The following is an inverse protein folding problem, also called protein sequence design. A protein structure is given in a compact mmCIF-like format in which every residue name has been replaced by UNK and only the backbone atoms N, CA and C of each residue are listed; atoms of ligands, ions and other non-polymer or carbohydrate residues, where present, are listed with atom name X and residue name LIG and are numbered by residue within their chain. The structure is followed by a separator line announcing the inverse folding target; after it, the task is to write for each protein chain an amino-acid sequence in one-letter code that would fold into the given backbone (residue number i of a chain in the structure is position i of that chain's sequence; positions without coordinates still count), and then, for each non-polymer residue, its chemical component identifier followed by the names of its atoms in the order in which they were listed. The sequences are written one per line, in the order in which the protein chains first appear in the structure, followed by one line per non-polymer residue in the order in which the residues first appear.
data_IF_038490095126
#
_entry.id   IF_038490095126
#
_cell.length_a   1.000
_cell.length_b   1.000
_cell.length_c   1.000
_cell.angle_alpha   90.00
_cell.angle_beta   90.00
_cell.angle_gamma   90.00
#
_symmetry.space_group_name_H-M   'P 1'
#
loop_
_entity.id
_entity.type
_entity.pdbx_description
1 polymer ?
#
# COMPACT_ATOMS: atom_id res chain seq x y z
N UNK A 1 -9.27 -1.56 -65.10
CA UNK A 1 -10.13 -1.88 -63.89
C UNK A 1 -9.91 -2.61 -62.83
N UNK A 2 -9.03 -2.49 -61.49
CA UNK A 2 -8.63 -3.03 -60.60
C UNK A 2 -8.21 -1.85 -59.73
N UNK A 3 -8.09 -3.06 -58.55
CA UNK A 3 -7.62 -2.03 -57.22
C UNK A 3 -8.75 -1.94 -56.28
N UNK A 4 -9.64 -2.62 -55.80
CA UNK A 4 -10.18 -1.57 -54.23
C UNK A 4 -10.53 -3.29 -53.55
N UNK A 5 -10.33 -3.85 -53.01
CA UNK A 5 -10.67 -5.41 -52.29
C UNK A 5 -9.19 -6.31 -51.18
N UNK A 6 -8.54 -5.27 -50.42
CA UNK A 6 -7.64 -5.49 -49.59
C UNK A 6 -7.13 -4.90 -48.81
N UNK A 7 -8.67 -4.29 -47.89
CA UNK A 7 -8.54 -3.75 -46.72
C UNK A 7 -9.23 -3.89 -45.66
N UNK A 8 -9.69 -5.11 -45.35
CA UNK A 8 -10.20 -5.73 -44.50
C UNK A 8 -9.91 -7.11 -43.72
N UNK A 9 -8.50 -7.26 -43.93
CA UNK A 9 -7.61 -8.98 -43.58
C UNK A 9 -6.72 -8.47 -42.69
N UNK A 10 -6.49 -6.93 -41.65
CA UNK A 10 -5.62 -6.60 -41.19
C UNK A 10 -5.56 -6.03 -39.51
N UNK A 11 -7.25 -6.25 -39.05
CA UNK A 11 -7.65 -5.98 -38.00
C UNK A 11 -7.92 -7.59 -37.01
N UNK A 12 -7.41 -8.86 -37.49
CA UNK A 12 -7.84 -9.68 -36.47
C UNK A 12 -6.61 -10.17 -36.28
N UNK A 13 -5.39 -9.52 -36.11
CA UNK A 13 -4.19 -10.46 -35.40
C UNK A 13 -3.10 -10.05 -34.30
N UNK A 14 -4.15 -9.30 -33.21
CA UNK A 14 -3.15 -9.07 -32.13
C UNK A 14 -4.40 -8.86 -30.74
N UNK A 15 -5.37 -9.68 -31.26
CA UNK A 15 -5.95 -10.10 -29.46
C UNK A 15 -4.80 -11.22 -29.20
N UNK A 16 -3.79 -10.88 -28.76
CA UNK A 16 -2.71 -12.00 -28.09
C UNK A 16 -3.57 -12.42 -26.93
N UNK A 17 -3.62 -13.45 -27.04
CA UNK A 17 -3.86 -14.16 -25.52
C UNK A 17 -3.02 -13.61 -24.43
N UNK A 18 -3.85 -12.69 -23.95
CA UNK A 18 -3.50 -11.93 -22.75
C UNK A 18 -3.98 -13.24 -21.57
N UNK A 19 -3.08 -13.89 -21.45
CA UNK A 19 -2.68 -14.73 -20.49
C UNK A 19 -3.88 -14.07 -19.50
N UNK A 20 -4.78 -14.63 -18.51
CA UNK A 20 -5.61 -13.71 -17.89
C UNK A 20 -4.31 -14.01 -16.20
N UNK A 21 -4.15 -12.71 -16.51
CA UNK A 21 -2.97 -12.36 -14.99
C UNK A 21 -4.35 -12.47 -14.13
N UNK A 22 -3.93 -12.98 -12.60
CA UNK A 22 -4.84 -13.08 -11.82
C UNK A 22 -3.88 -12.49 -10.62
N UNK A 23 -3.54 -11.13 -10.86
CA UNK A 23 -2.50 -10.41 -9.75
C UNK A 23 -3.39 -10.80 -8.69
N UNK A 24 -2.22 -10.88 -7.09
CA UNK A 24 -2.56 -10.55 -5.82
C UNK A 24 -3.26 -9.45 -5.56
N UNK A 25 -4.43 -8.66 -4.78
CA UNK A 25 -4.90 -7.65 -4.27
C UNK A 25 -5.03 -8.16 -2.57
N UNK A 26 -4.36 -7.33 -1.81
CA UNK A 26 -4.79 -7.22 -0.67
C UNK A 26 -5.40 -6.51 0.10
N UNK A 27 -6.95 -6.59 0.05
CA UNK A 27 -8.02 -6.49 0.92
C UNK A 27 -8.29 -6.19 1.96
N UNK A 28 -8.38 -5.26 2.76
CA UNK A 28 -8.50 -4.90 4.19
C UNK A 28 -9.93 -5.18 4.78
N UNK A 29 -9.92 -5.82 6.02
CA UNK A 29 -11.15 -6.22 6.36
C UNK A 29 -11.37 -4.93 7.13
N UNK A 30 -13.02 -4.76 6.65
CA UNK A 30 -12.96 -3.36 7.65
C UNK A 30 -14.09 -3.68 8.42
N UNK A 31 -15.09 -4.53 8.78
CA UNK A 31 -15.48 -5.58 10.17
C UNK A 31 -15.70 -6.55 10.23
N UNK A 32 -15.74 -6.90 11.41
CA UNK A 32 -15.79 -8.63 11.64
C UNK A 32 -16.98 -8.54 12.84
N UNK A 33 -17.30 -10.02 12.54
CA UNK A 33 -18.57 -10.07 13.45
C UNK A 33 -18.00 -11.49 13.85
N UNK A 34 -17.86 -11.61 15.22
CA UNK A 34 -17.45 -13.18 15.61
C UNK A 34 -18.46 -14.16 15.76
N UNK A 35 -18.61 -15.55 15.53
CA UNK A 35 -19.43 -16.64 15.45
C UNK A 35 -18.88 -17.38 16.35
N UNK A 36 -19.11 -18.29 16.38
CA UNK A 36 -18.63 -19.76 17.84
C UNK A 36 -17.66 -20.90 16.87
N UNK A 37 -16.80 -21.07 18.23
CA UNK A 37 -15.99 -22.06 17.80
C UNK A 37 -14.54 -21.32 16.98
N UNK A 38 -14.83 -20.28 17.13
CA UNK A 38 -13.10 -19.32 16.50
C UNK A 38 -13.63 -19.24 14.80
N UNK A 39 -14.59 -19.35 14.73
CA UNK A 39 -15.02 -18.63 13.64
C UNK A 39 -15.43 -17.28 13.14
N UNK A 40 -15.71 -16.48 12.35
CA UNK A 40 -15.75 -14.99 11.62
C UNK A 40 -16.38 -14.51 10.53
N UNK A 41 -17.43 -14.32 10.76
CA UNK A 41 -17.65 -13.59 9.34
C UNK A 41 -16.67 -12.10 9.03
N UNK A 42 -16.27 -11.66 8.16
CA UNK A 42 -15.42 -10.72 7.64
C UNK A 42 -16.03 -9.84 6.95
N UNK A 43 -16.41 -8.49 6.49
CA UNK A 43 -16.43 -7.80 5.91
C UNK A 43 -15.25 -7.00 4.86
N UNK A 44 -15.18 -7.65 3.76
CA UNK A 44 -13.89 -7.20 2.84
C UNK A 44 -14.75 -5.82 2.28
N UNK A 45 -12.68 -4.73 1.87
CA UNK A 45 -13.64 -3.81 1.56
C UNK A 45 -13.01 -3.47 0.18
N UNK A 46 -13.53 -4.76 -0.40
CA UNK A 46 -13.07 -5.07 -1.89
C UNK A 46 -14.05 -6.03 -2.54
N UNK A 47 -14.85 -5.46 -4.01
CA UNK A 47 -15.82 -6.26 -4.45
C UNK A 47 -15.34 -6.24 -6.09
N UNK A 48 -16.61 -6.72 -6.57
CA UNK A 48 -16.50 -6.39 -8.26
C UNK A 48 -15.93 -5.57 -8.89
N UNK A 49 -16.05 -4.50 -8.70
CA UNK A 49 -15.36 -3.48 -8.91
C UNK A 49 -13.93 -3.36 -8.62
N UNK A 50 -13.04 -4.07 -7.73
CA UNK A 50 -11.64 -4.18 -7.53
C UNK A 50 -11.68 -5.57 -8.73
N UNK A 51 -12.31 -5.91 -9.08
CA UNK A 51 -11.85 -7.37 -10.24
C UNK A 51 -11.96 -8.10 -9.44
N UNK A 52 -12.67 -8.49 -8.27
CA UNK A 52 -12.90 -9.50 -7.62
C UNK A 52 -14.13 -10.70 -7.88
N UNK A 53 -13.70 -11.53 -8.27
CA UNK A 53 -14.98 -12.72 -8.60
C UNK A 53 -15.66 -13.86 -7.62
N UNK A 54 -16.08 -14.39 -8.03
CA UNK A 54 -16.52 -15.48 -7.22
C UNK A 54 -15.87 -16.59 -6.94
N UNK A 55 -15.17 -17.32 -7.97
CA UNK A 55 -14.02 -17.73 -8.45
C UNK A 55 -12.91 -17.37 -7.70
N UNK A 56 -12.54 -16.13 -6.96
CA UNK A 56 -11.29 -15.49 -6.98
C UNK A 56 -10.99 -16.10 -5.46
N UNK A 57 -9.56 -16.77 -5.71
CA UNK A 57 -8.75 -17.78 -5.29
C UNK A 57 -8.26 -16.53 -4.00
N UNK A 58 -8.47 -17.45 -2.45
CA UNK A 58 -8.13 -16.51 -1.52
C UNK A 58 -6.83 -17.15 -0.87
N UNK A 59 -5.56 -16.31 0.00
CA UNK A 59 -4.34 -16.81 0.18
C UNK A 59 -4.48 -16.44 1.84
N UNK A 60 -4.22 -16.62 2.97
CA UNK A 60 -3.68 -17.14 4.40
C UNK A 60 -4.19 -15.22 4.62
N UNK A 61 -4.56 -15.27 5.88
CA UNK A 61 -5.17 -13.48 6.41
C UNK A 61 -3.52 -12.98 7.03
N UNK A 62 -3.17 -12.25 6.37
CA UNK A 62 -2.21 -11.15 6.65
C UNK A 62 -2.50 -9.63 7.64
N UNK A 63 -1.68 -9.94 8.74
CA UNK A 63 -2.11 -8.95 9.80
C UNK A 63 -1.38 -7.42 9.23
N UNK A 64 -2.14 -6.27 9.38
CA UNK A 64 -1.84 -5.30 9.26
C UNK A 64 -0.62 -5.34 10.04
N UNK A 65 0.25 -4.35 9.46
CA UNK A 65 1.58 -3.63 10.34
C UNK A 65 1.19 -3.07 11.53
N UNK A 66 1.83 -3.05 12.93
CA UNK A 66 1.13 -1.77 13.69
C UNK A 66 2.71 -1.29 14.38
N UNK A 67 2.70 -0.14 14.67
CA UNK A 67 3.91 0.69 14.88
C UNK A 67 4.02 0.03 16.67
N UNK A 68 5.91 -0.24 16.46
CA UNK A 68 6.46 -1.13 17.40
C UNK A 68 6.67 -2.43 17.72
N UNK A 69 6.16 -3.31 16.51
CA UNK A 69 6.42 -4.69 16.45
C UNK A 69 7.75 -4.57 15.61
N UNK A 70 8.48 -5.24 16.09
CA UNK A 70 10.10 -5.44 15.55
C UNK A 70 9.61 -6.94 14.23
N UNK A 71 8.53 -7.06 14.42
CA UNK A 71 7.71 -8.15 13.08
C UNK A 71 7.31 -7.25 12.31
N UNK A 72 7.66 -7.15 10.92
CA UNK A 72 6.82 -7.11 9.88
C UNK A 72 5.50 -7.61 9.79
N UNK A 73 4.34 -7.11 8.98
CA UNK A 73 3.29 -7.76 8.62
C UNK A 73 3.34 -9.69 9.13
N UNK A 74 2.46 -10.37 9.44
CA UNK A 74 2.61 -12.18 9.90
C UNK A 74 1.34 -12.36 9.44
N UNK A 75 1.74 -13.85 8.49
CA UNK A 75 0.47 -14.38 8.20
C UNK A 75 -0.15 -14.68 8.70
N UNK A 76 -1.64 -15.02 9.36
CA UNK A 76 -2.48 -15.69 10.46
C UNK A 76 -2.93 -16.87 9.79
N UNK A 77 -2.53 -18.20 10.14
CA UNK A 77 -3.29 -19.40 9.94
C UNK A 77 -4.77 -19.46 9.91
N UNK A 78 -5.36 -19.68 8.98
CA UNK A 78 -6.63 -20.23 9.15
C UNK A 78 -7.11 -20.33 7.88
N UNK A 79 -8.53 -21.02 7.39
CA UNK A 79 -8.91 -21.10 6.57
C UNK A 79 -10.09 -19.87 5.92
N UNK A 80 -10.33 -19.23 4.95
CA UNK A 80 -11.01 -18.15 4.29
C UNK A 80 -11.76 -18.80 3.58
N UNK A 81 -13.18 -18.77 3.37
CA UNK A 81 -13.86 -19.16 2.55
C UNK A 81 -14.99 -17.87 2.18
N UNK A 82 -14.69 -17.02 0.86
CA UNK A 82 -15.93 -16.24 0.10
C UNK A 82 -16.59 -16.61 0.03
N UNK A 83 -18.04 -15.60 0.47
CA UNK A 83 -19.36 -16.38 0.70
C UNK A 83 -20.39 -15.17 -0.44
N UNK A 84 -20.10 -14.09 -0.67
CA UNK A 84 -20.54 -13.11 -1.20
C UNK A 84 -19.64 -12.29 -1.81
N UNK A 85 -20.00 -11.81 -3.22
CA UNK A 85 -18.59 -10.82 -3.56
C UNK A 85 -20.10 -9.61 -4.01
N UNK A 86 -20.12 -8.24 -3.41
CA UNK A 86 -20.85 -7.48 -3.90
C UNK A 86 -20.15 -6.13 -4.63
N UNK A 87 -20.88 -5.26 -5.13
CA UNK A 87 -20.02 -4.28 -5.97
C UNK A 87 -18.98 -3.60 -5.46
N UNK A 88 -18.78 -2.87 -4.28
CA UNK A 88 -17.83 -2.09 -3.80
C UNK A 88 -17.14 -3.03 -2.53
N UNK A 89 -17.77 -4.49 -1.79
CA UNK A 89 -17.60 -4.71 -0.40
C UNK A 89 -18.12 -6.22 -1.03
N UNK A 90 -17.12 -7.47 0.14
CA UNK A 90 -17.65 -8.57 0.12
C UNK A 90 -17.68 -9.49 1.33
N UNK A 91 -18.33 -10.32 1.20
CA UNK A 91 -18.50 -11.07 2.63
C UNK A 91 -17.38 -12.47 2.68
N UNK A 92 -16.66 -12.87 3.71
CA UNK A 92 -16.07 -14.14 4.03
C UNK A 92 -16.36 -14.45 5.17
N UNK A 93 -16.21 -16.28 5.53
CA UNK A 93 -16.29 -16.35 6.64
C UNK A 93 -14.81 -17.23 7.04
N UNK A 94 -13.91 -16.99 8.00
CA UNK A 94 -12.91 -17.26 8.25
C UNK A 94 -12.95 -17.81 9.45
N UNK A 95 -11.85 -19.37 9.20
CA UNK A 95 -11.96 -20.50 10.86
C UNK A 95 -10.39 -20.10 11.07
N UNK A 96 -10.18 -19.66 12.42
CA UNK A 96 -8.96 -18.91 12.80
C UNK A 96 -8.69 -20.48 13.85
N UNK A 97 -7.01 -20.93 12.86
CA UNK A 97 -6.41 -21.99 13.63
C UNK A 97 -5.98 -21.76 15.09
N UNK A 98 -5.75 -23.21 15.85
CA UNK A 98 -5.61 -22.74 17.16
C UNK A 98 -4.53 -21.97 17.57
N UNK A 99 -4.69 -21.29 18.85
CA UNK A 99 -3.81 -20.60 19.74
C UNK A 99 -3.32 -19.31 18.44
N UNK A 100 -3.86 -19.07 17.64
CA UNK A 100 -3.73 -17.58 16.91
C UNK A 100 -4.73 -16.68 17.60
N UNK A 101 -4.32 -15.40 17.57
CA UNK A 101 -4.86 -14.67 17.85
C UNK A 101 -6.29 -13.81 16.81
N UNK A 102 -7.43 -13.38 17.25
CA UNK A 102 -8.49 -13.01 16.45
C UNK A 102 -8.25 -12.00 15.07
N UNK A 103 -9.02 -11.94 14.17
CA UNK A 103 -8.44 -10.87 12.93
C UNK A 103 -8.84 -9.58 13.83
N UNK A 104 -8.58 -8.42 13.37
CA UNK A 104 -8.77 -6.89 13.94
C UNK A 104 -9.02 -6.03 12.22
N UNK A 105 -10.28 -5.55 12.34
CA UNK A 105 -10.37 -4.42 11.18
C UNK A 105 -8.78 -4.02 10.71
N UNK A 106 -8.60 -3.46 9.54
CA UNK A 106 -6.91 -3.31 8.90
C UNK A 106 -6.08 -4.39 8.45
N UNK A 107 -6.31 -5.99 8.89
CA UNK A 107 -6.19 -6.88 8.50
C UNK A 107 -6.25 -6.98 7.11
N UNK A 108 -5.47 -7.65 6.31
CA UNK A 108 -5.48 -8.29 4.79
C UNK A 108 -5.94 -9.16 4.37
N UNK A 109 -7.17 -9.65 3.37
CA UNK A 109 -6.95 -10.83 2.46
C UNK A 109 -6.12 -10.64 1.37
N UNK A 110 -5.19 -11.66 1.18
CA UNK A 110 -4.97 -11.53 -0.15
C UNK A 110 -5.99 -12.16 -0.95
N UNK A 111 -6.31 -11.55 -2.53
CA UNK A 111 -7.22 -12.00 -3.45
C UNK A 111 -6.54 -12.16 -4.70
N UNK A 112 -6.84 -13.04 -5.44
CA UNK A 112 -6.42 -13.36 -6.62
C UNK A 112 -7.71 -12.15 -7.70
N UNK A 113 -7.48 -11.36 -8.18
CA UNK A 113 -8.53 -10.88 -8.80
C UNK A 113 -8.24 -10.75 -10.15
N UNK A 114 -9.03 -9.99 -11.31
CA UNK A 114 -9.55 -9.94 -12.34
C UNK A 114 -8.71 -8.47 -12.82
N UNK A 115 -7.57 -7.96 -13.39
CA UNK A 115 -7.35 -7.15 -14.09
C UNK A 115 -7.62 -6.71 -15.50
N UNK A 116 -8.51 -5.88 -16.27
CA UNK A 116 -8.08 -5.64 -17.38
C UNK A 116 -7.00 -5.04 -17.96
N UNK A 117 -5.62 -4.60 -17.07
CA UNK A 117 -4.82 -4.00 -17.37
C UNK A 117 -4.01 -3.65 -16.35
N UNK A 118 -3.36 -4.71 -16.08
CA UNK A 118 -2.07 -4.47 -15.09
C UNK A 118 -1.06 -3.18 -15.18
N UNK A 119 -0.59 -2.67 -14.40
CA UNK A 119 0.10 -1.57 -14.55
C UNK A 119 1.35 -1.83 -13.78
N UNK A 120 2.47 -1.87 -14.21
CA UNK A 120 3.78 -1.72 -13.97
C UNK A 120 4.31 -0.19 -12.63
N UNK A 121 3.65 0.29 -12.65
CA UNK A 121 4.03 1.54 -11.64
C UNK A 121 4.02 1.02 -10.40
N UNK A 122 5.45 1.47 -9.62
CA UNK A 122 5.38 1.31 -8.16
C UNK A 122 4.33 1.91 -7.09
N UNK A 123 4.02 2.85 -7.74
CA UNK A 123 1.98 3.24 -7.10
C UNK A 123 0.92 2.61 -7.50
N UNK A 124 1.02 2.33 -8.81
CA UNK A 124 -0.44 0.66 -8.61
C UNK A 124 0.35 -0.28 -7.50
N UNK A 125 1.51 -1.12 -7.90
CA UNK A 125 2.04 -2.41 -6.91
C UNK A 125 2.01 -2.08 -5.30
N UNK A 126 1.97 -0.71 -4.55
CA UNK A 126 2.15 -0.41 -3.68
C UNK A 126 0.26 -0.39 -3.32
N UNK A 127 -0.17 0.43 -3.98
CA UNK A 127 -1.92 0.78 -3.18
C UNK A 127 -2.56 -0.87 -3.66
N UNK A 128 -2.31 -1.20 -4.51
CA UNK A 128 -2.63 -3.18 -4.80
C UNK A 128 -2.69 -4.16 -3.13
N UNK A 129 -1.33 -3.91 -3.13
CA UNK A 129 -1.08 -4.22 -1.30
C UNK A 129 -1.89 -3.73 -0.56
N UNK A 130 -2.35 -2.37 -0.67
CA UNK A 130 -3.27 -2.12 0.70
C UNK A 130 -2.05 -0.85 1.60
N UNK A 131 -1.20 -0.45 0.92
CA UNK A 131 -0.27 0.45 1.15
C UNK A 131 -0.90 1.62 0.60
N UNK A 132 -1.20 2.72 1.30
CA UNK A 132 -1.78 3.93 1.10
C UNK A 132 -0.71 5.01 1.27
N UNK A 133 0.15 5.40 0.49
CA UNK A 133 0.68 6.59 0.65
C UNK A 133 0.07 8.05 0.72
N UNK A 134 0.06 9.17 1.78
CA UNK A 134 -0.49 10.20 1.82
C UNK A 134 0.32 11.43 1.83
N UNK A 135 -0.53 12.58 1.50
CA UNK A 135 0.11 13.54 1.75
C UNK A 135 -0.09 13.97 3.32
N UNK A 136 0.64 15.21 3.46
CA UNK A 136 0.85 15.89 4.94
C UNK A 136 -0.10 15.92 5.22
N UNK A 137 -1.85 16.41 4.71
CA UNK A 137 -3.05 16.55 4.92
C UNK A 137 -3.70 15.47 5.00
N UNK A 138 -3.33 14.06 4.72
CA UNK A 138 -3.98 12.96 4.25
C UNK A 138 -4.81 12.38 3.37
N UNK A 139 -4.44 13.36 2.45
CA UNK A 139 -5.20 13.30 1.00
C UNK A 139 -4.15 11.95 0.66
N UNK A 140 -5.52 11.15 0.39
CA UNK A 140 -4.26 10.08 -0.56
C UNK A 140 -3.65 10.45 -1.95
N UNK A 141 -2.20 10.00 -2.37
CA UNK A 141 -1.69 10.43 -3.67
C UNK A 141 -2.32 9.59 -4.88
N UNK A 142 -2.12 8.59 -4.60
CA UNK A 142 -3.33 7.56 -5.44
C UNK A 142 -3.57 6.06 -4.80
N UNK A 143 -4.93 5.81 -4.91
CA UNK A 143 -5.76 4.34 -4.50
C UNK A 143 -5.81 3.71 -5.60
N UNK A 144 -5.70 2.30 -5.15
CA UNK A 144 -6.16 1.07 -6.31
C UNK A 144 -7.44 1.65 -7.23
N UNK A 145 -8.15 1.93 -6.84
CA UNK A 145 -9.16 2.14 -7.54
C UNK A 145 -9.09 3.37 -8.62
N UNK A 146 -8.10 4.28 -8.60
CA UNK A 146 -8.26 5.13 -9.37
C UNK A 146 -7.24 4.41 -10.82
N UNK A 147 -6.46 3.37 -10.20
CA UNK A 147 -6.07 2.86 -11.54
C UNK A 147 -7.00 1.94 -12.93
N UNK A 148 -8.35 1.55 -11.83
CA UNK A 148 -9.39 0.83 -12.88
C UNK A 148 -10.09 2.00 -13.39
N UNK A 149 -10.29 3.59 -12.51
CA UNK A 149 -10.98 4.61 -13.39
C UNK A 149 -10.36 4.74 -14.72
N UNK A 150 -8.61 4.88 -13.99
CA UNK A 150 -8.08 5.49 -15.32
C UNK A 150 -7.56 4.47 -16.00
N UNK A 151 -7.46 3.53 -16.49
CA UNK A 151 -6.50 2.46 -17.15
C UNK A 151 -5.46 2.88 -18.13
N UNK A 152 -4.44 2.84 -18.13
CA UNK A 152 -3.06 3.71 -19.08
C UNK A 152 -2.75 4.76 -18.06
N UNK A 153 -3.56 6.00 -17.22
CA UNK A 153 -2.75 7.10 -17.06
C UNK A 153 -2.05 6.44 -16.31
N UNK A 154 -0.14 7.59 -16.39
CA UNK A 154 0.61 7.54 -15.71
C UNK A 154 0.51 8.61 -14.46
N UNK A 155 0.21 7.66 -13.57
CA UNK A 155 0.07 8.53 -12.27
C UNK A 155 1.51 8.63 -11.43
N UNK A 156 2.32 8.20 -11.90
CA UNK A 156 3.63 8.65 -11.31
C UNK A 156 4.29 9.40 -12.14
N UNK A 157 4.08 9.78 -13.30
CA UNK A 157 4.68 11.07 -14.08
C UNK A 157 4.24 12.53 -13.74
N UNK A 158 3.04 12.16 -12.89
CA UNK A 158 1.86 13.55 -12.42
C UNK A 158 2.43 13.76 -10.65
N UNK A 159 2.02 12.45 -10.27
CA UNK A 159 2.59 12.53 -8.85
C UNK A 159 3.57 12.60 -7.87
N UNK A 160 4.95 11.99 -8.83
CA UNK A 160 5.88 11.93 -8.29
C UNK A 160 6.53 13.52 -8.16
N UNK A 161 6.38 14.77 -8.70
CA UNK A 161 7.01 15.80 -8.67
C UNK A 161 6.17 16.53 -7.27
N UNK A 162 4.53 16.38 -7.25
CA UNK A 162 4.11 17.18 -6.18
C UNK A 162 4.73 16.57 -5.10
N UNK A 163 4.56 15.11 -4.79
CA UNK A 163 5.38 14.37 -3.36
C UNK A 163 6.81 14.86 -3.40
N UNK A 164 7.59 14.87 -4.40
CA UNK A 164 8.74 15.60 -4.18
C UNK A 164 9.09 17.35 -3.25
N UNK A 165 7.94 17.89 -4.41
CA UNK A 165 7.43 19.00 -3.65
C UNK A 165 7.38 19.05 -2.42
N UNK A 166 6.54 18.52 -1.82
CA UNK A 166 6.16 18.10 -0.50
C UNK A 166 7.30 18.09 0.50
N UNK A 167 7.85 17.34 0.01
CA UNK A 167 9.29 16.57 0.77
C UNK A 167 9.85 17.62 0.92
N UNK A 168 10.32 18.61 -0.04
CA UNK A 168 11.27 19.78 -0.38
C UNK A 168 10.48 20.65 0.86
N UNK A 169 9.27 20.97 0.81
CA UNK A 169 8.70 22.12 1.53
C UNK A 169 8.92 21.47 2.95
N UNK A 170 8.17 20.36 3.28
CA UNK A 170 8.81 19.78 4.95
C UNK A 170 10.52 19.87 5.09
N UNK A 171 11.21 19.98 4.23
CA UNK A 171 12.48 19.85 4.59
C UNK A 171 12.88 21.14 5.91
N UNK A 172 12.19 22.17 5.23
CA UNK A 172 12.37 23.24 6.39
C UNK A 172 12.04 23.26 7.54
N UNK A 173 11.81 22.38 7.99
CA UNK A 173 11.39 21.81 9.52
C UNK A 173 11.91 20.49 10.11
N UNK A 174 12.31 19.94 9.28
CA UNK A 174 12.82 19.07 9.18
C UNK A 174 14.08 18.59 10.33
N UNK A 175 15.00 19.92 10.44
CA UNK A 175 16.40 19.80 11.67
C UNK A 175 15.31 19.85 12.81
N UNK A 176 14.58 20.65 12.91
CA UNK A 176 13.77 21.35 14.25
C UNK A 176 13.40 19.57 14.92
N UNK A 177 12.17 19.30 14.71
CA UNK A 177 11.67 17.68 14.65
C UNK A 177 12.77 16.29 14.69
N UNK A 178 13.94 16.13 13.98
CA UNK A 178 14.29 15.22 14.01
C UNK A 178 15.87 15.27 14.90
N UNK A 179 16.29 16.69 14.81
CA UNK A 179 17.58 17.18 14.87
C UNK A 179 18.83 17.44 14.03
N UNK A 180 19.53 18.46 13.96
CA UNK A 180 20.81 18.84 13.18
C UNK A 180 21.76 17.87 13.41
N UNK A 181 21.90 16.87 13.85
CA UNK A 181 23.15 16.25 13.75
C UNK A 181 22.95 15.31 12.58
N UNK A 182 24.57 15.55 11.40
CA UNK A 182 24.29 14.75 10.53
C UNK A 182 24.34 12.79 10.22
N UNK A 183 23.43 12.68 9.47
CA UNK A 183 22.98 11.17 9.13
C UNK A 183 24.67 10.45 8.88
N UNK A 184 24.93 9.21 9.57
CA UNK A 184 26.03 8.84 10.12
C UNK A 184 26.32 7.65 8.70
N UNK A 185 25.65 7.54 7.92
CA UNK A 185 25.92 6.38 6.89
C UNK A 185 24.45 6.22 5.81
N UNK A 186 24.73 5.42 4.65
CA UNK A 186 23.82 5.72 3.34
C UNK A 186 24.12 6.35 2.37
N UNK A 187 23.34 6.32 1.84
CA UNK A 187 23.42 8.12 0.52
C UNK A 187 23.36 9.31 0.91
N UNK A 188 22.91 9.16 2.27
CA UNK A 188 22.92 11.25 2.33
C UNK A 188 23.94 11.04 3.35
N UNK A 189 25.01 10.52 3.96
CA UNK A 189 25.91 10.31 4.67
C UNK A 189 26.75 11.63 5.06
N UNK A 190 26.58 12.34 6.04
CA UNK A 190 27.35 13.50 6.71
C UNK A 190 26.23 14.76 6.19
N UNK A 191 25.68 14.87 5.82
CA UNK A 191 24.24 16.25 5.61
C UNK A 191 23.00 15.85 6.46
N UNK A 192 22.48 17.13 7.10
CA UNK A 192 21.78 16.89 7.90
C UNK A 192 20.28 16.27 7.37
N UNK A 193 19.54 16.13 7.89
CA UNK A 193 18.44 15.37 7.48
C UNK A 193 16.85 16.82 6.55
N UNK A 194 17.41 18.11 6.76
CA UNK A 194 16.60 18.96 6.58
C UNK A 194 17.48 19.22 5.00
N UNK A 195 19.28 18.91 4.75
CA UNK A 195 19.64 18.87 3.76
C UNK A 195 19.59 17.64 3.05
N UNK A 196 19.88 16.63 3.41
CA UNK A 196 19.28 15.53 2.76
C UNK A 196 17.45 15.28 1.74
N UNK A 197 17.00 15.52 2.55
CA UNK A 197 15.62 16.10 2.20
C UNK A 197 15.11 17.29 1.33
N UNK A 198 15.75 18.01 1.53
CA UNK A 198 15.95 19.68 0.25
C UNK A 198 16.76 19.23 -1.04
N UNK A 199 17.99 18.45 -0.84
CA UNK A 199 18.85 17.98 -1.60
C UNK A 199 18.08 16.41 -2.64
N UNK A 200 17.24 16.23 -2.23
CA UNK A 200 16.33 15.31 -2.89
C UNK A 200 15.71 15.20 -4.16
N UNK A 201 15.85 14.00 -5.06
CA UNK A 201 15.63 14.42 -6.10
C UNK A 201 14.46 13.05 -6.91
N UNK A 202 14.13 13.08 -7.82
CA UNK A 202 12.82 12.33 -8.27
C UNK A 202 13.53 10.81 -8.46
N UNK A 203 14.88 10.54 -8.57
CA UNK A 203 15.39 9.26 -8.67
C UNK A 203 15.36 8.89 -7.06
N UNK A 204 15.80 9.68 -5.94
CA UNK A 204 15.65 8.99 -4.55
C UNK A 204 14.28 8.65 -4.46
N UNK A 205 13.37 9.64 -5.05
CA UNK A 205 12.01 8.97 -4.73
C UNK A 205 12.07 7.20 -4.97
N UNK A 206 11.96 6.95 -6.43
CA UNK A 206 11.80 5.85 -7.20
C UNK A 206 12.44 5.08 -6.53
N UNK A 207 13.55 4.99 -5.70
CA UNK A 207 14.27 4.26 -5.04
C UNK A 207 13.53 3.84 -3.68
N UNK A 208 13.00 4.66 -2.67
CA UNK A 208 12.22 4.84 -1.68
C UNK A 208 10.60 3.83 -1.88
N UNK A 209 10.34 4.31 -3.29
CA UNK A 209 8.82 3.18 -3.66
C UNK A 209 9.20 1.94 -3.85
N UNK A 210 10.35 1.72 -4.45
CA UNK A 210 10.74 0.52 -4.77
C UNK A 210 11.63 -0.51 -3.54
N UNK A 211 11.99 0.25 -2.92
CA UNK A 211 12.03 -0.29 -0.97
C UNK A 211 10.79 -0.75 -0.38
N UNK A 212 10.07 0.00 -0.81
CA UNK A 212 8.71 -0.15 0.03
C UNK A 212 7.77 -1.49 -0.49
N UNK A 213 8.23 -1.46 -1.90
CA UNK A 213 7.80 -2.69 -3.09
C UNK A 213 7.90 -3.34 -2.30
N UNK A 214 9.86 -3.69 -2.25
CA UNK A 214 10.74 -4.81 -1.77
C UNK A 214 10.21 -4.97 0.00
N UNK A 215 9.72 -4.51 0.65
CA UNK A 215 9.39 -4.73 2.19
C UNK A 215 8.23 -4.23 2.62
N UNK A 216 7.26 -4.96 1.80
CA UNK A 216 5.89 -4.14 1.93
C UNK A 216 5.12 -4.46 3.09
N UNK A 217 5.63 -5.74 3.73
CA UNK A 217 5.06 -5.74 5.82
C UNK A 217 5.51 -5.08 6.53
N UNK A 218 6.31 -4.00 6.46
CA UNK A 218 6.39 -2.70 7.36
C UNK A 218 5.43 -1.73 6.63
N UNK A 219 4.65 -1.76 5.82
CA UNK A 219 3.90 -0.81 5.22
C UNK A 219 2.15 -1.67 5.24
N UNK A 220 2.05 -2.79 5.15
CA UNK A 220 0.52 -3.08 5.30
C UNK A 220 -0.69 -2.87 6.17
N UNK A 221 -1.41 -2.19 5.13
CA UNK A 221 -3.15 -1.94 6.24
C UNK A 221 -2.82 -0.75 6.64
N UNK A 222 -2.23 0.30 6.60
CA UNK A 222 -2.01 1.86 7.16
C UNK A 222 -1.96 2.78 5.67
N UNK A 223 -2.52 4.14 6.19
CA UNK A 223 -2.50 5.08 5.53
C UNK A 223 -0.53 5.49 6.69
N UNK A 224 -0.08 5.84 5.41
CA UNK A 224 1.28 6.63 5.73
C UNK A 224 1.49 8.06 5.30
N UNK A 225 1.67 8.83 6.01
CA UNK A 225 2.00 10.59 5.08
C UNK A 225 3.25 10.32 4.84
N UNK A 226 3.44 10.27 3.79
CA UNK A 226 4.77 10.13 2.49
C UNK A 226 5.99 10.94 2.83
N UNK A 227 5.45 11.98 3.66
CA UNK A 227 6.98 12.98 4.19
C UNK A 227 7.62 12.20 5.31
N UNK A 228 7.04 11.64 6.01
CA UNK A 228 7.24 11.12 7.28
C UNK A 228 7.82 10.15 7.15
N UNK A 229 7.66 8.85 6.27
CA UNK A 229 8.30 7.74 6.23
C UNK A 229 9.43 7.72 5.12
N UNK A 230 8.99 8.37 4.67
CA UNK A 230 10.73 9.08 3.26
C UNK A 230 11.59 9.73 4.16
N UNK A 231 11.55 10.11 5.14
CA UNK A 231 12.18 10.88 6.17
C UNK A 231 12.53 9.80 6.91
N UNK A 232 11.89 8.81 7.69
CA UNK A 232 12.10 7.91 8.73
C UNK A 232 13.32 6.79 7.17
N UNK A 233 12.91 6.96 5.85
CA UNK A 233 13.75 5.84 5.39
C UNK A 233 15.18 6.36 5.31
N UNK A 234 15.14 7.77 5.33
CA UNK A 234 16.82 8.64 5.37
C UNK A 234 17.05 8.03 6.66
N UNK A 235 17.06 8.29 7.43
CA UNK A 235 17.34 8.42 8.48
C UNK A 235 18.31 7.15 8.78
N UNK A 236 17.27 6.06 8.19
CA UNK A 236 17.77 4.82 8.14
C UNK A 236 18.66 4.23 7.03
N UNK A 237 19.51 5.55 6.69
CA UNK A 237 20.45 5.51 5.39
C UNK A 237 19.90 5.14 3.83
N UNK A 238 18.58 5.25 3.91
CA UNK A 238 18.13 5.22 2.28
C UNK A 238 18.19 4.05 1.74
N UNK A 239 18.27 2.47 2.69
CA UNK A 239 18.54 1.01 2.04
C UNK A 239 17.37 0.97 0.74
N UNK A 240 18.27 0.16 -0.19
CA UNK A 240 17.77 0.00 -1.61
C UNK A 240 17.07 -1.37 -1.65
N UNK A 241 16.60 -1.76 -2.57
CA UNK A 241 15.63 -3.15 -2.71
C UNK A 241 16.02 -4.57 -2.05
N UNK A 242 17.68 -4.56 -2.48
CA UNK A 242 18.20 -5.49 -2.10
C UNK A 242 18.77 -6.08 -0.28
N UNK A 243 18.45 -4.41 0.26
CA UNK A 243 18.71 -4.09 1.50
C UNK A 243 18.22 -4.38 2.57
N UNK A 244 18.26 -5.78 3.23
CA UNK A 244 17.29 -6.03 4.10
C UNK A 244 17.22 -5.85 5.78
N UNK A 245 18.47 -5.01 5.75
CA UNK A 245 18.49 -4.54 7.04
C UNK A 245 18.28 -3.05 7.53
N UNK A 246 17.47 -3.05 8.21
CA UNK A 246 16.96 -1.44 9.05
C UNK A 246 17.00 -2.13 10.41
N UNK A 247 17.34 -1.49 11.37
CA UNK A 247 17.22 -1.16 12.90
C UNK A 247 15.98 -0.92 12.89
N UNK A 248 15.16 -1.24 13.54
CA UNK A 248 13.77 -0.12 14.24
C UNK A 248 14.10 0.89 15.08
N UNK A 249 14.48 2.17 14.72
CA UNK A 249 14.43 3.40 15.68
C UNK A 249 13.60 2.91 16.83
N UNK A 250 14.53 3.18 18.55
CA UNK A 250 13.59 2.87 19.18
C UNK A 250 12.79 3.58 19.80
N UNK A 251 11.32 3.48 20.17
CA UNK A 251 10.67 3.86 20.58
C UNK A 251 10.64 5.20 21.17
N UNK A 252 11.53 5.60 21.75
CA UNK A 252 12.40 6.91 22.73
C UNK A 252 12.73 7.94 21.65
N UNK A 253 13.13 7.57 20.42
CA UNK A 253 13.14 8.52 19.39
C UNK A 253 12.57 9.06 17.77
N UNK A 254 11.65 7.61 18.00
CA UNK A 254 10.25 7.97 17.05
C UNK A 254 9.55 8.98 18.01
N UNK A 255 9.11 10.54 16.95
CA UNK A 255 7.91 12.12 17.58
C UNK A 255 6.96 10.68 18.34
N UNK A 256 6.98 11.04 19.45
CA UNK A 256 5.35 10.66 20.17
C UNK A 256 4.16 11.03 18.99
N UNK A 257 3.41 10.30 18.35
CA UNK A 257 2.74 10.93 17.43
C UNK A 257 1.59 11.61 18.71
N UNK A 258 1.19 12.89 17.78
CA UNK A 258 0.54 13.39 19.08
C UNK A 258 -0.74 12.40 19.26
N UNK A 259 -1.13 13.14 20.49
CA UNK A 259 -2.19 12.38 21.13
C UNK A 259 -3.86 12.07 20.20
N UNK A 260 -3.58 13.74 19.70
CA UNK A 260 -5.11 13.55 18.92
C UNK A 260 -4.96 12.73 17.49
N UNK A 261 -4.68 12.12 17.15
CA UNK A 261 -4.23 11.23 16.32
C UNK A 261 -4.88 9.79 16.81
N UNK A 262 -4.76 9.37 17.83
CA UNK A 262 -5.71 7.85 18.51
C UNK A 262 -6.54 8.03 18.56
N UNK A 263 -7.05 9.43 19.05
CA UNK A 263 -8.30 9.90 19.22
C UNK A 263 -9.42 10.45 17.72
N UNK A 264 -9.06 10.97 16.63
CA UNK A 264 -9.40 11.05 15.74
C UNK A 264 -9.34 9.71 15.00
N UNK A 265 -8.09 8.50 14.79
CA UNK A 265 -8.57 7.66 14.60
C UNK A 265 -9.66 6.17 14.95
N UNK A 266 -9.78 6.73 16.14
CA UNK A 266 -11.60 6.01 16.44
C UNK A 266 -12.46 6.83 15.85
N UNK A 267 -12.30 8.31 15.77
CA UNK A 267 -13.57 9.11 14.87
C UNK A 267 -13.53 8.88 13.61
N UNK A 268 -12.18 8.95 12.71
CA UNK A 268 -12.56 8.73 11.54
C UNK A 268 -13.14 7.36 10.69
N UNK A 269 -12.35 6.56 12.11
CA UNK A 269 -12.76 4.77 11.63
C UNK A 269 -14.41 4.75 11.50
N UNK A 270 -15.13 5.74 12.75
CA UNK A 270 -16.11 5.91 12.42
C UNK A 270 -17.01 6.36 11.51
N UNK A 271 -17.08 7.74 11.47
CA UNK A 271 -17.36 8.76 10.38
C UNK A 271 -17.40 8.52 8.60
N UNK A 272 -16.22 7.50 8.30
CA UNK A 272 -16.30 7.61 7.18
C UNK A 272 -15.26 5.82 6.37
N UNK A 273 -16.10 4.99 6.32
CA UNK A 273 -15.61 3.91 6.27
C UNK A 273 -15.22 3.55 4.74
N UNK A 274 -15.42 4.33 4.08
CA UNK A 274 -14.81 4.03 2.50
C UNK A 274 -14.29 5.66 2.52
N UNK A 275 -13.26 6.40 3.21
CA UNK A 275 -12.23 7.36 2.41
C UNK A 275 -10.95 7.43 2.70
#
# INVERSE_FOLDING_TARGET
MAVLLSGWLLMQGAAAQAEELWPELLCPITAIQPLNDGRYTLQLGCGELDGMASESRTGPLIRQYLPGQNKGAQAVSGELQLQTVGYFSSQAHFTLAPKQAPPIPGDMVPLEIRLPLPSDQLLFHLSRHGIVLTAQDGTPWVLYRDYLRLPGYDFEAERLPDMLAEVHQIATQADAVFGAEPLREGLFAGQTLQQAMAGSQLNDLKDFLAFVRAFPGKYLGQRWKFPEVYATWIINGAPGPDDEKIEVIPEDVQPKPPEDLIGQRQQDLRLNPFS
#
